data_IF_752281614448
#
_entry.id   IF_752281614448
#
_cell.length_a   1.000
_cell.length_b   1.000
_cell.length_c   1.000
_cell.angle_alpha   90.00
_cell.angle_beta   90.00
_cell.angle_gamma   90.00
#
_symmetry.space_group_name_H-M   'P 1'
#
loop_
_entity.id
_entity.type
_entity.pdbx_description
1 polymer ?
#
# COMPACT_ATOMS: atom_id res chain seq x y z
N UNK A 1 57.04 -14.74 72.81
CA UNK A 1 57.72 -13.29 72.15
C UNK A 1 57.24 -13.00 71.25
N UNK A 2 56.27 -11.90 71.33
CA UNK A 2 56.38 -10.14 71.23
C UNK A 2 57.35 -10.30 69.21
N UNK A 3 56.11 -9.84 68.81
CA UNK A 3 55.33 -8.96 68.16
C UNK A 3 56.32 -8.19 67.98
N UNK A 4 56.17 -7.29 66.08
CA UNK A 4 56.36 -6.11 65.90
C UNK A 4 55.28 -5.84 64.61
N UNK A 5 54.55 -4.57 64.81
CA UNK A 5 53.30 -3.57 64.52
C UNK A 5 53.97 -2.72 63.81
N UNK A 6 54.47 -2.15 62.63
CA UNK A 6 54.40 -0.52 62.00
C UNK A 6 54.25 -0.64 60.88
N UNK A 7 52.38 -0.23 61.12
CA UNK A 7 52.16 0.34 59.96
C UNK A 7 52.65 2.04 59.83
N UNK A 8 52.59 2.62 58.77
CA UNK A 8 52.22 3.95 58.22
C UNK A 8 51.20 4.17 57.28
N UNK A 9 50.57 5.44 58.26
CA UNK A 9 48.74 5.24 57.15
C UNK A 9 49.06 7.24 56.89
N UNK A 10 48.52 7.06 55.83
CA UNK A 10 48.12 8.78 55.50
C UNK A 10 49.37 9.87 55.01
N UNK A 11 49.19 10.22 54.53
CA UNK A 11 49.83 11.67 53.50
C UNK A 11 48.96 11.71 52.02
N UNK A 12 47.67 12.33 51.75
CA UNK A 12 47.75 13.58 50.68
C UNK A 12 48.02 13.96 49.47
N UNK A 13 47.23 13.22 48.31
CA UNK A 13 46.42 13.98 47.40
C UNK A 13 47.41 14.55 46.38
N UNK A 14 48.10 14.16 45.28
CA UNK A 14 47.82 15.26 43.84
C UNK A 14 47.41 14.27 43.04
N UNK A 15 46.32 14.65 42.17
CA UNK A 15 45.76 15.91 41.23
C UNK A 15 46.65 15.32 39.80
N UNK A 16 46.40 14.40 38.95
CA UNK A 16 46.37 14.33 37.90
C UNK A 16 45.48 13.59 36.76
N UNK A 17 44.19 14.00 36.75
CA UNK A 17 43.19 13.85 35.62
C UNK A 17 43.11 13.38 34.45
N UNK A 18 43.50 12.33 34.14
CA UNK A 18 43.63 12.32 32.66
C UNK A 18 42.30 11.71 32.39
N UNK A 19 41.53 12.89 31.66
CA UNK A 19 40.21 12.49 31.13
C UNK A 19 40.36 12.22 29.35
N UNK A 20 40.55 10.68 29.14
CA UNK A 20 40.16 10.28 28.10
C UNK A 20 39.13 10.88 27.13
N UNK A 21 38.94 11.80 26.37
CA UNK A 21 37.54 11.91 25.62
C UNK A 21 37.28 10.76 24.94
N UNK A 22 36.72 9.89 25.01
CA UNK A 22 36.41 9.01 24.36
C UNK A 22 34.68 10.15 23.32
N UNK A 23 35.35 9.81 21.98
CA UNK A 23 34.12 10.45 21.15
C UNK A 23 33.20 9.19 20.98
N UNK A 24 32.23 9.36 22.29
CA UNK A 24 30.57 8.38 21.77
C UNK A 24 30.01 9.30 20.65
N UNK A 25 30.36 8.49 19.63
CA UNK A 25 29.92 9.11 18.15
C UNK A 25 28.32 8.43 18.44
N UNK A 26 27.27 10.02 18.85
CA UNK A 26 26.14 9.49 18.68
C UNK A 26 25.58 8.72 17.85
N UNK A 27 25.57 7.44 17.88
CA UNK A 27 24.47 6.43 16.94
C UNK A 27 23.34 7.15 16.89
N UNK A 28 22.86 7.47 15.84
CA UNK A 28 21.89 8.62 15.82
C UNK A 28 20.18 7.56 15.81
N UNK A 29 20.03 6.98 17.29
CA UNK A 29 18.74 6.10 17.20
C UNK A 29 17.81 6.82 16.52
N UNK A 30 17.58 6.32 15.40
CA UNK A 30 16.15 6.51 15.24
C UNK A 30 15.33 5.85 15.96
N UNK A 31 14.80 7.11 16.52
CA UNK A 31 13.05 6.44 17.45
C UNK A 31 12.22 5.59 16.32
N UNK A 32 12.08 4.56 16.09
CA UNK A 32 11.02 3.75 15.56
C UNK A 32 9.83 4.21 16.20
N UNK A 33 9.33 4.94 15.91
CA UNK A 33 8.18 5.42 16.45
C UNK A 33 7.27 4.52 16.22
N UNK A 34 6.24 3.83 17.91
CA UNK A 34 5.07 2.94 17.80
C UNK A 34 4.49 4.19 16.80
N UNK A 35 3.55 3.07 15.88
CA UNK A 35 2.35 3.11 15.34
C UNK A 35 1.64 4.31 15.81
N UNK A 36 0.50 4.63 14.69
CA UNK A 36 -1.25 4.81 14.68
C UNK A 36 -1.61 3.70 15.22
N UNK A 37 -2.83 4.16 15.99
CA UNK A 37 -3.32 3.32 16.64
C UNK A 37 -3.57 2.02 15.49
N UNK A 38 -3.94 0.49 16.22
CA UNK A 38 -4.24 -0.45 15.18
C UNK A 38 -5.19 -0.24 14.53
N UNK A 39 -5.46 -0.31 13.36
CA UNK A 39 -6.32 0.13 11.89
C UNK A 39 -7.64 -0.69 11.62
N UNK A 40 -7.03 -2.12 12.36
CA UNK A 40 -7.80 -3.05 11.46
C UNK A 40 -9.35 -2.87 11.23
N UNK A 41 -9.85 -2.42 12.46
CA UNK A 41 -11.39 -2.31 12.45
C UNK A 41 -12.02 -0.72 12.34
N UNK A 42 -11.34 0.04 11.46
CA UNK A 42 -11.10 1.59 10.85
C UNK A 42 -12.64 1.06 9.90
N UNK A 43 -12.49 0.63 8.60
CA UNK A 43 -13.05 -0.04 7.76
C UNK A 43 -13.83 -1.86 7.94
N UNK A 44 -14.68 -1.58 9.29
CA UNK A 44 -15.20 -2.68 9.93
C UNK A 44 -16.44 -2.94 9.06
N UNK A 45 -16.84 -2.24 8.43
CA UNK A 45 -17.91 -2.81 7.21
C UNK A 45 -17.71 -3.76 6.02
N UNK A 46 -16.41 -3.48 5.51
CA UNK A 46 -15.52 -4.16 4.76
C UNK A 46 -15.33 -5.19 5.27
N UNK A 47 -14.84 -5.34 6.68
CA UNK A 47 -14.11 -6.90 6.79
C UNK A 47 -15.14 -7.51 7.60
N UNK A 48 -16.31 -7.04 7.47
CA UNK A 48 -17.11 -7.72 8.41
C UNK A 48 -17.99 -8.52 6.73
N UNK A 49 -18.18 -7.37 5.86
CA UNK A 49 -18.48 -8.31 4.47
C UNK A 49 -17.80 -9.29 4.04
N UNK A 50 -16.76 -9.01 3.83
CA UNK A 50 -15.44 -10.00 3.21
C UNK A 50 -15.48 -11.35 4.12
N UNK A 51 -15.84 -11.36 5.57
CA UNK A 51 -15.97 -12.56 6.81
C UNK A 51 -17.25 -13.15 6.25
N UNK A 52 -18.21 -12.75 6.14
CA UNK A 52 -19.26 -13.07 5.91
C UNK A 52 -19.23 -13.92 4.12
N UNK A 53 -18.62 -13.39 3.55
CA UNK A 53 -18.43 -13.64 1.71
C UNK A 53 -17.43 -14.90 2.08
N UNK A 54 -16.54 -15.05 2.57
CA UNK A 54 -15.25 -15.79 3.29
C UNK A 54 -15.82 -17.01 3.52
N UNK A 55 -16.84 -16.93 5.00
CA UNK A 55 -17.50 -18.15 5.35
C UNK A 55 -18.47 -18.84 4.78
N UNK A 56 -18.80 -18.47 3.02
CA UNK A 56 -19.47 -19.22 2.26
C UNK A 56 -18.99 -20.33 1.97
N UNK A 57 -17.31 -20.24 1.27
CA UNK A 57 -16.39 -21.40 1.26
C UNK A 57 -14.78 -20.70 1.26
N UNK A 58 -14.34 -21.44 2.91
CA UNK A 58 -13.15 -21.16 2.93
C UNK A 58 -11.93 -22.43 2.81
N UNK A 59 -11.83 -22.54 1.84
CA UNK A 59 -10.95 -24.37 1.37
C UNK A 59 -9.67 -24.08 2.40
N UNK A 60 -9.19 -22.75 2.28
CA UNK A 60 -7.54 -22.45 2.94
C UNK A 60 -8.01 -22.88 4.76
N UNK A 61 -9.18 -22.42 5.61
CA UNK A 61 -9.61 -22.35 6.57
C UNK A 61 -8.86 -21.07 7.45
N UNK A 62 -8.91 -19.89 6.34
CA UNK A 62 -8.73 -18.52 6.63
C UNK A 62 -9.52 -17.92 7.95
N UNK A 63 -8.92 -17.64 9.00
CA UNK A 63 -9.52 -17.60 10.84
C UNK A 63 -10.47 -16.54 10.61
N UNK A 64 -10.35 -14.89 9.96
CA UNK A 64 -10.80 -14.33 9.98
C UNK A 64 -9.79 -12.82 9.14
N UNK A 65 -10.69 -12.37 8.49
CA UNK A 65 -10.27 -11.41 7.22
C UNK A 65 -9.29 -10.29 7.77
N UNK A 66 -9.68 -9.60 9.64
CA UNK A 66 -8.80 -8.60 10.22
C UNK A 66 -6.84 -9.27 9.73
N UNK A 67 -6.84 -10.29 10.32
CA UNK A 67 -5.52 -10.82 10.39
C UNK A 67 -4.72 -10.21 8.98
N UNK A 68 -5.57 -10.64 8.23
CA UNK A 68 -4.59 -10.24 6.88
C UNK A 68 -4.53 -8.44 6.58
N UNK A 69 -5.11 -7.73 7.25
CA UNK A 69 -4.34 -6.19 7.93
C UNK A 69 -3.94 -5.85 8.26
N UNK A 70 -3.67 -6.88 9.70
CA UNK A 70 -2.68 -6.85 10.58
C UNK A 70 -1.15 -7.20 9.77
N UNK A 71 0.40 -6.36 10.88
CA UNK A 71 1.95 -6.77 10.52
C UNK A 71 2.13 -8.13 10.51
N UNK A 72 2.98 -8.85 9.41
CA UNK A 72 3.22 -10.32 9.14
C UNK A 72 3.03 -11.48 10.67
N UNK A 73 3.88 -11.07 11.36
CA UNK A 73 3.91 -11.80 12.95
C UNK A 73 2.61 -12.24 13.18
N UNK A 74 1.84 -10.85 13.09
CA UNK A 74 0.30 -11.07 13.87
C UNK A 74 -0.78 -11.37 12.91
N UNK A 75 -0.53 -11.79 11.64
CA UNK A 75 -1.01 -12.10 10.49
C UNK A 75 -1.09 -13.21 10.34
N UNK A 76 0.30 -14.04 10.58
CA UNK A 76 0.42 -15.33 10.31
C UNK A 76 -0.58 -16.27 11.49
N UNK A 77 -1.03 -15.68 12.30
CA UNK A 77 -1.84 -16.35 13.11
C UNK A 77 -3.37 -16.76 12.85
N UNK A 78 -3.40 -15.94 11.26
CA UNK A 78 -5.12 -16.23 10.98
C UNK A 78 -4.91 -16.74 9.82
N UNK A 79 -3.98 -17.07 9.25
CA UNK A 79 -3.46 -17.27 7.68
C UNK A 79 -3.79 -18.70 7.20
N UNK A 80 -4.76 -19.81 8.32
CA UNK A 80 -4.93 -20.83 8.18
C UNK A 80 -3.92 -21.69 7.37
N UNK A 81 -4.58 -21.94 6.04
CA UNK A 81 -3.34 -22.83 5.28
C UNK A 81 -2.39 -22.56 4.39
N UNK A 82 -2.47 -20.62 4.27
CA UNK A 82 -1.55 -20.08 3.33
C UNK A 82 -0.27 -20.64 3.34
N UNK A 83 0.65 -20.75 2.34
CA UNK A 83 1.99 -20.72 2.74
C UNK A 83 2.74 -19.71 2.98
N UNK A 84 3.48 -19.95 4.36
CA UNK A 84 3.82 -18.55 4.93
C UNK A 84 5.06 -17.58 3.75
N UNK A 85 5.39 -18.09 2.48
CA UNK A 85 6.26 -17.37 1.56
C UNK A 85 5.14 -16.54 0.74
N UNK A 86 3.59 -16.93 1.21
CA UNK A 86 2.59 -15.86 0.40
C UNK A 86 2.09 -14.81 1.68
N UNK A 87 2.47 -14.36 2.70
CA UNK A 87 2.40 -13.52 3.39
C UNK A 87 1.94 -12.45 2.86
N UNK A 88 2.58 -11.85 2.09
CA UNK A 88 2.45 -10.32 1.46
C UNK A 88 1.60 -10.79 0.78
N UNK A 89 0.74 -11.89 0.31
CA UNK A 89 -0.27 -11.24 -0.31
C UNK A 89 -1.85 -12.03 0.37
N UNK A 90 -1.58 -11.93 1.96
CA UNK A 90 -2.85 -12.73 2.44
C UNK A 90 -3.65 -11.60 2.36
N UNK A 91 -3.63 -10.59 2.37
CA UNK A 91 -4.99 -9.40 2.40
C UNK A 91 -5.71 -9.93 0.87
N UNK A 92 -5.25 -9.65 -0.56
CA UNK A 92 -5.37 -10.36 -1.47
C UNK A 92 -5.91 -11.55 -1.53
N UNK A 93 -5.15 -12.74 -0.83
CA UNK A 93 -5.63 -13.83 -1.15
C UNK A 93 -7.30 -14.26 -0.57
N UNK A 94 -7.23 -13.25 0.33
CA UNK A 94 -8.81 -13.37 1.33
C UNK A 94 -9.85 -12.26 0.77
N UNK A 95 -9.44 -11.63 -0.44
CA UNK A 95 -10.20 -10.58 -1.00
C UNK A 95 -10.81 -11.77 -2.39
N UNK A 96 -9.93 -11.98 -2.81
CA UNK A 96 -9.79 -12.84 -4.08
C UNK A 96 -11.10 -14.58 -3.55
N UNK A 97 -10.48 -15.00 -2.33
CA UNK A 97 -11.73 -15.81 -2.06
C UNK A 97 -13.34 -15.67 -1.34
N UNK A 98 -12.99 -14.50 -1.43
CA UNK A 98 -14.57 -13.38 -0.56
C UNK A 98 -15.03 -13.15 -2.18
N UNK A 99 -14.32 -12.63 -3.18
CA UNK A 99 -15.38 -11.95 -4.36
C UNK A 99 -15.65 -12.92 -4.96
N UNK A 100 -14.94 -14.46 -5.01
CA UNK A 100 -15.31 -15.70 -6.16
C UNK A 100 -16.60 -16.05 -5.26
N UNK A 101 -16.41 -15.88 -3.94
CA UNK A 101 -17.71 -16.42 -3.01
C UNK A 101 -18.60 -16.15 -3.34
N UNK A 102 -18.98 -14.49 -3.46
CA UNK A 102 -19.78 -13.69 -3.55
C UNK A 102 -20.07 -13.09 -5.32
N UNK A 103 -19.69 -13.16 -5.99
CA UNK A 103 -19.82 -13.78 -7.62
C UNK A 103 -20.61 -15.18 -7.55
N UNK A 104 -20.18 -16.17 -7.30
CA UNK A 104 -20.80 -17.15 -7.11
C UNK A 104 -22.03 -17.52 -6.43
N UNK A 105 -22.75 -16.37 -5.39
CA UNK A 105 -23.71 -16.59 -4.80
C UNK A 105 -24.62 -15.23 -5.24
N UNK A 106 -24.17 -14.54 -6.89
CA UNK A 106 -25.06 -13.22 -6.86
C UNK A 106 -24.55 -12.16 -5.92
N UNK A 107 -23.86 -12.29 -4.78
CA UNK A 107 -23.97 -10.71 -4.29
C UNK A 107 -22.32 -9.75 -4.71
N UNK A 108 -23.54 -8.80 -4.94
CA UNK A 108 -22.45 -7.75 -5.70
C UNK A 108 -22.12 -6.71 -4.33
N UNK A 109 -22.99 -6.51 -3.16
CA UNK A 109 -22.12 -5.84 -1.98
C UNK A 109 -20.77 -6.63 -1.81
N UNK A 110 -20.91 -7.81 -1.50
CA UNK A 110 -19.98 -8.87 -1.51
C UNK A 110 -18.66 -8.31 -2.14
N UNK A 111 -18.93 -8.19 -3.71
CA UNK A 111 -18.01 -8.16 -4.98
C UNK A 111 -17.63 -6.98 -4.44
N UNK A 112 -18.21 -6.14 -4.21
CA UNK A 112 -17.94 -4.53 -3.98
C UNK A 112 -16.78 -4.56 -2.03
N UNK A 113 -17.34 -4.81 -1.83
CA UNK A 113 -16.59 -4.78 -0.32
C UNK A 113 -14.99 -5.89 -0.91
N UNK A 114 -15.21 -6.68 -1.09
CA UNK A 114 -14.03 -7.80 -1.60
C UNK A 114 -13.05 -6.90 -2.25
N UNK A 115 -13.49 -5.80 -3.63
CA UNK A 115 -12.37 -5.08 -4.05
C UNK A 115 -11.85 -3.77 -2.83
N UNK A 116 -12.67 -3.30 -2.63
CA UNK A 116 -12.42 -2.24 -1.70
C UNK A 116 -11.08 -2.85 -0.47
N UNK A 117 -11.57 -4.08 0.34
CA UNK A 117 -10.73 -4.60 1.01
C UNK A 117 -9.64 -5.05 0.45
N UNK A 118 -9.08 -5.74 -0.32
CA UNK A 118 -8.00 -5.70 -1.23
C UNK A 118 -7.03 -4.14 -1.67
N UNK A 119 -8.13 -3.07 -1.52
CA UNK A 119 -7.30 -1.84 -1.85
C UNK A 119 -6.83 -1.17 -0.30
N UNK A 120 -7.55 -1.90 0.68
CA UNK A 120 -7.24 -1.02 2.01
C UNK A 120 -5.51 -1.06 2.67
N UNK A 121 -5.14 -0.23 3.08
CA UNK A 121 -3.98 0.25 4.27
C UNK A 121 -3.81 -1.45 4.86
N UNK A 122 -2.92 -1.95 4.63
CA UNK A 122 -1.98 -3.08 5.82
C UNK A 122 -1.25 -2.40 6.53
N UNK A 123 -1.54 -2.59 8.18
CA UNK A 123 -0.54 -2.04 9.40
C UNK A 123 0.41 -2.22 9.37
N UNK A 124 1.75 -1.38 9.30
CA UNK A 124 2.68 -1.90 9.03
C UNK A 124 3.35 -1.78 10.81
N UNK A 125 4.41 -1.84 11.17
CA UNK A 125 4.68 -1.72 12.74
C UNK A 125 5.40 0.16 13.30
N UNK A 126 5.02 0.70 12.15
CA UNK A 126 5.78 2.07 12.28
C UNK A 126 5.16 2.85 11.35
N UNK A 127 4.90 4.50 11.91
CA UNK A 127 4.43 5.30 11.11
C UNK A 127 5.32 5.50 9.81
N UNK A 128 5.00 5.37 8.88
CA UNK A 128 5.28 6.00 7.71
C UNK A 128 6.01 5.04 6.30
N UNK A 129 6.52 3.85 7.39
CA UNK A 129 7.05 2.40 6.56
C UNK A 129 5.57 1.88 5.35
N UNK A 130 6.35 1.99 4.31
CA UNK A 130 5.30 1.29 3.44
C UNK A 130 5.07 -0.52 3.44
N UNK A 131 3.90 -0.86 3.04
CA UNK A 131 3.40 -2.06 2.97
C UNK A 131 4.43 -2.73 2.09
N UNK A 132 4.66 -4.04 2.31
CA UNK A 132 5.28 -4.37 1.31
C UNK A 132 4.47 -5.50 0.32
N UNK A 133 4.38 -4.92 -1.26
CA UNK A 133 3.67 -4.99 -2.27
C UNK A 133 3.13 -6.72 -2.25
N UNK A 134 2.17 -7.45 -2.13
CA UNK A 134 1.79 -8.74 -2.89
C UNK A 134 2.97 -9.10 -4.29
N UNK A 135 3.86 -9.81 -4.47
CA UNK A 135 4.35 -10.03 -5.34
C UNK A 135 4.61 -11.75 -5.22
N UNK A 136 4.07 -12.36 -4.11
CA UNK A 136 4.77 -14.07 -4.64
C UNK A 136 3.21 -14.84 -5.10
N UNK A 137 2.13 -14.45 -4.98
CA UNK A 137 1.17 -15.08 -5.85
C UNK A 137 0.42 -14.22 -6.36
N UNK A 138 -0.25 -14.96 -7.89
CA UNK A 138 -1.32 -14.54 -8.56
C UNK A 138 -2.62 -14.67 -8.28
N UNK A 139 -3.51 -13.31 -8.14
CA UNK A 139 -4.70 -13.95 -7.97
C UNK A 139 -6.03 -14.45 -9.09
N UNK A 140 -7.05 -15.06 -8.73
CA UNK A 140 -7.76 -15.68 -10.25
C UNK A 140 -8.59 -15.13 -10.58
N UNK A 141 -9.03 -14.17 -9.69
CA UNK A 141 -10.05 -13.25 -10.42
C UNK A 141 -8.98 -11.62 -11.23
N UNK A 142 -9.26 -11.39 -11.90
CA UNK A 142 -8.63 -10.31 -12.63
C UNK A 142 -8.82 -8.84 -12.20
N UNK A 143 -10.37 -8.61 -11.44
CA UNK A 143 -10.71 -7.60 -10.71
C UNK A 143 -9.86 -7.33 -9.42
N UNK A 144 -9.69 -8.58 -8.81
CA UNK A 144 -8.71 -8.69 -7.71
C UNK A 144 -7.56 -8.56 -7.84
N UNK A 145 -7.04 -9.39 -8.52
CA UNK A 145 -5.32 -9.45 -9.29
C UNK A 145 -4.12 -8.15 -9.78
N UNK A 146 -5.36 -7.03 -10.04
CA UNK A 146 -4.99 -5.61 -10.66
C UNK A 146 -4.69 -4.85 -9.13
N UNK A 147 -5.51 -5.68 -8.13
CA UNK A 147 -5.25 -4.20 -7.18
C UNK A 147 -4.15 -3.89 -6.45
N UNK A 148 -3.79 -2.75 -5.77
CA UNK A 148 -2.71 -2.76 -4.72
C UNK A 148 -3.01 -1.83 -3.84
N UNK A 149 -2.58 -2.33 -2.46
CA UNK A 149 -2.80 -2.05 -1.01
C UNK A 149 -2.49 -0.06 -1.27
N UNK A 150 -3.23 0.63 -0.74
CA UNK A 150 -2.76 1.53 -0.15
C UNK A 150 -1.70 1.54 0.81
N UNK A 151 -0.56 2.41 1.31
CA UNK A 151 0.27 2.82 2.11
C UNK A 151 0.25 3.79 3.08
N UNK A 152 0.86 3.41 4.42
CA UNK A 152 0.54 4.20 5.46
C UNK A 152 0.81 5.92 4.51
N UNK A 153 -0.33 7.16 4.82
CA UNK A 153 -0.16 8.49 4.37
C UNK A 153 1.03 9.25 5.07
N UNK A 154 2.16 8.87 5.45
CA UNK A 154 3.02 9.15 5.99
C UNK A 154 4.17 8.75 5.19
N UNK A 155 3.78 7.65 4.39
CA UNK A 155 4.98 6.72 3.80
C UNK A 155 5.91 7.61 2.99
N UNK A 156 7.07 7.66 1.77
CA UNK A 156 7.08 8.21 0.62
C UNK A 156 6.62 7.58 -0.52
N UNK A 157 6.26 8.76 -0.96
CA UNK A 157 5.64 8.35 -2.46
C UNK A 157 3.75 7.93 -1.81
N UNK A 158 3.49 7.67 -0.78
CA UNK A 158 2.15 7.30 -0.44
C UNK A 158 1.03 7.98 -1.27
N UNK A 159 1.08 9.37 -1.35
CA UNK A 159 0.21 10.42 -2.30
C UNK A 159 -0.13 9.36 -3.93
N UNK A 160 1.04 9.39 -4.44
CA UNK A 160 0.88 8.91 -5.82
C UNK A 160 0.13 7.08 -5.77
N UNK A 161 0.53 6.33 -4.43
CA UNK A 161 0.51 4.86 -4.83
C UNK A 161 -0.82 4.69 -4.26
N UNK A 162 -1.57 5.45 -3.35
CA UNK A 162 -2.63 5.95 -2.73
C UNK A 162 -3.84 6.06 -3.87
N UNK A 163 -3.52 7.32 -4.59
CA UNK A 163 -4.45 7.58 -5.61
C UNK A 163 -4.16 6.20 -6.66
N UNK A 164 -3.14 5.60 -7.12
CA UNK A 164 -3.47 4.62 -8.17
C UNK A 164 -4.60 3.37 -7.79
N UNK A 165 -4.24 3.26 -6.73
CA UNK A 165 -4.76 2.19 -5.62
C UNK A 165 -6.51 2.56 -5.60
N UNK A 166 -6.92 3.63 -5.48
CA UNK A 166 -8.24 4.17 -5.57
C UNK A 166 -8.41 4.02 -6.61
N UNK A 167 -8.09 4.75 -8.07
CA UNK A 167 -8.13 4.39 -9.50
C UNK A 167 -8.23 3.05 -10.07
N UNK A 168 -7.53 1.96 -9.46
CA UNK A 168 -7.46 0.72 -9.61
C UNK A 168 -8.69 -0.16 -9.28
N UNK A 169 -9.29 0.30 -8.11
CA UNK A 169 -10.67 -0.25 -7.31
C UNK A 169 -11.84 0.52 -7.77
N UNK A 170 -11.60 1.95 -8.27
CA UNK A 170 -12.88 2.28 -9.28
C UNK A 170 -13.32 1.15 -10.78
N UNK A 171 -11.99 1.59 -11.09
CA UNK A 171 -12.12 0.52 -12.45
C UNK A 171 -12.14 -0.89 -12.63
N UNK A 172 -12.32 -2.15 -10.92
CA UNK A 172 -12.24 -3.02 -10.96
C UNK A 172 -13.91 -2.96 -10.25
N UNK A 173 -14.71 -1.75 -9.69
CA UNK A 173 -16.03 -1.68 -9.40
C UNK A 173 -16.98 -1.46 -10.80
N UNK A 174 -16.29 -0.55 -11.62
CA UNK A 174 -16.74 -0.23 -12.78
C UNK A 174 -17.13 -1.47 -13.98
N UNK A 175 -16.02 -2.66 -13.20
CA UNK A 175 -16.22 -3.69 -14.45
C UNK A 175 -16.65 -5.10 -13.75
N UNK A 176 -17.25 -4.70 -12.85
CA UNK A 176 -18.71 -5.56 -12.19
C UNK A 176 -19.96 -4.59 -11.96
N UNK A 177 -19.72 -3.70 -13.03
CA UNK A 177 -21.05 -2.66 -12.82
C UNK A 177 -21.60 -2.42 -11.75
N UNK A 178 -20.71 -1.92 -10.97
CA UNK A 178 -20.90 -0.94 -9.82
C UNK A 178 -20.62 0.46 -9.76
N UNK A 179 -20.72 1.76 -9.04
CA UNK A 179 -20.50 2.30 -8.94
C UNK A 179 -18.58 3.00 -8.27
N UNK A 180 -18.23 3.51 -9.60
CA UNK A 180 -16.88 3.53 -9.57
C UNK A 180 -16.26 4.36 -8.53
N UNK A 181 -17.33 5.41 -7.99
CA UNK A 181 -16.87 6.59 -6.56
C UNK A 181 -17.35 5.75 -5.15
N UNK A 182 -17.25 4.55 -5.18
CA UNK A 182 -17.31 3.87 -4.19
C UNK A 182 -15.78 3.25 -3.64
N UNK A 183 -15.00 3.68 -4.94
CA UNK A 183 -13.63 3.66 -4.57
C UNK A 183 -12.89 4.60 -3.41
N UNK A 184 -13.91 5.58 -3.29
CA UNK A 184 -13.12 6.46 -2.33
C UNK A 184 -13.68 5.75 -0.85
N UNK A 185 -13.98 4.68 -0.73
CA UNK A 185 -13.89 3.87 0.55
C UNK A 185 -12.80 3.23 1.19
N UNK A 186 -11.72 3.25 -0.19
CA UNK A 186 -9.89 3.00 0.04
C UNK A 186 -9.52 3.76 0.59
N UNK A 187 -9.87 5.01 0.83
CA UNK A 187 -9.28 6.56 1.46
C UNK A 187 -8.65 5.70 2.51
N UNK A 188 -7.31 6.45 3.44
CA UNK A 188 -6.78 6.63 4.24
C UNK A 188 -6.76 7.96 5.36
N UNK A 189 -6.41 7.39 6.31
CA UNK A 189 -6.81 8.68 7.63
C UNK A 189 -5.51 9.91 6.94
N UNK A 190 -5.92 10.84 7.39
CA UNK A 190 -4.63 11.77 7.40
C UNK A 190 -3.35 11.46 8.36
N UNK A 191 -2.48 11.39 7.27
CA UNK A 191 -0.69 11.14 7.69
C UNK A 191 -0.55 11.94 9.18
N UNK A 192 -0.29 11.00 9.81
CA UNK A 192 0.29 11.35 11.17
C UNK A 192 1.98 11.97 11.19
N UNK A 193 2.39 12.42 11.71
CA UNK A 193 3.90 12.86 12.06
C UNK A 193 4.81 11.95 12.51
N UNK A 194 5.83 11.90 11.67
CA UNK A 194 6.58 10.77 11.71
C UNK A 194 7.94 11.16 12.55
N UNK A 195 7.92 12.64 13.61
CA UNK A 195 8.69 13.22 13.97
C UNK A 195 8.18 13.38 15.40
N UNK A 196 6.69 13.34 15.58
CA UNK A 196 6.04 14.47 16.68
C UNK A 196 5.16 12.92 17.62
N UNK A 197 5.74 12.97 19.17
CA UNK A 197 4.95 11.93 19.78
C UNK A 197 3.62 12.26 20.19
N UNK A 198 2.93 13.49 20.25
CA UNK A 198 1.93 13.98 20.20
C UNK A 198 0.74 13.85 19.45
N UNK A 199 1.09 13.60 17.77
CA UNK A 199 0.80 13.62 16.65
C UNK A 199 1.03 12.86 15.88
N UNK A 200 1.92 11.58 16.22
CA UNK A 200 2.01 10.37 15.92
C UNK A 200 0.66 9.30 15.69
N UNK A 201 -0.28 9.60 16.26
CA UNK A 201 -1.66 9.15 16.27
C UNK A 201 -2.48 9.53 15.03
N UNK A 202 -1.54 10.41 13.91
CA UNK A 202 -3.01 11.32 12.92
C UNK A 202 -4.09 11.70 13.67
N UNK A 203 -5.26 11.24 12.45
CA UNK A 203 -6.39 11.28 13.15
C UNK A 203 -7.02 9.69 12.84
N UNK A 204 -6.16 8.73 13.13
CA UNK A 204 -6.34 6.81 13.03
C UNK A 204 -7.02 6.68 14.54
N UNK A 205 -7.74 5.45 14.23
CA UNK A 205 -8.84 4.93 14.92
C UNK A 205 -9.15 2.96 14.70
N UNK A 206 -9.16 2.95 15.89
CA UNK A 206 -9.99 1.56 15.99
C UNK A 206 -11.11 1.31 16.77
N UNK A 207 -11.99 0.74 16.50
CA UNK A 207 -13.37 0.55 17.44
C UNK A 207 -13.85 -0.86 16.99
N UNK A 208 -13.27 -1.91 17.57
CA UNK A 208 -14.07 -3.27 17.21
C UNK A 208 -15.70 -3.38 17.56
N UNK A 209 -16.08 -2.30 18.35
CA UNK A 209 -17.47 -2.35 18.76
C UNK A 209 -18.12 -1.27 17.79
N UNK A 210 -17.52 -0.64 16.85
CA UNK A 210 -18.24 0.26 15.71
C UNK A 210 -18.55 -0.94 14.44
N UNK A 211 -19.39 -1.26 13.91
CA UNK A 211 -19.95 -2.38 12.98
C UNK A 211 -19.80 -1.76 11.81
N UNK A 212 -19.81 -0.31 11.75
CA UNK A 212 -19.61 0.48 10.27
C UNK A 212 -18.33 1.10 10.56
N UNK A 213 -17.14 1.01 10.93
CA UNK A 213 -16.10 1.54 10.70
C UNK A 213 -16.01 2.80 11.38
N UNK A 214 -14.75 3.03 12.23
CA UNK A 214 -14.27 4.58 12.97
C UNK A 214 -14.04 5.27 11.93
N UNK A 215 -13.44 4.82 10.53
CA UNK A 215 -13.21 6.19 9.66
C UNK A 215 -14.47 6.78 8.91
N UNK A 216 -15.69 6.21 9.41
CA UNK A 216 -16.55 6.68 8.64
C UNK A 216 -17.70 7.33 9.90
N UNK A 217 -17.90 6.69 10.85
CA UNK A 217 -18.57 7.09 11.72
C UNK A 217 -18.71 8.38 12.00
N UNK A 218 -16.89 8.99 12.37
CA UNK A 218 -16.28 9.84 12.48
C UNK A 218 -15.95 10.99 11.50
N UNK A 219 -15.76 10.55 10.25
CA UNK A 219 -15.89 11.13 8.92
C UNK A 219 -14.18 11.89 8.80
N UNK A 220 -13.51 10.92 8.76
CA UNK A 220 -11.89 10.88 9.24
C UNK A 220 -11.57 10.29 8.34
N UNK A 221 -12.20 9.83 6.70
CA UNK A 221 -11.34 9.49 5.83
C UNK A 221 -11.05 10.34 4.81
N UNK A 222 -9.43 10.54 4.35
CA UNK A 222 -8.92 11.24 3.20
C UNK A 222 -9.43 10.53 1.96
N UNK A 223 -9.91 11.39 1.10
CA UNK A 223 -10.40 10.40 -0.30
C UNK A 223 -8.72 10.85 -1.17
N UNK A 224 -8.63 9.71 -1.84
CA UNK A 224 -7.19 9.69 -2.65
C UNK A 224 -7.24 10.39 -4.16
N UNK A 225 -8.49 10.63 -4.79
CA UNK A 225 -8.81 10.86 -6.00
C UNK A 225 -10.21 11.69 -6.52
N UNK A 226 -10.48 12.46 -7.12
CA UNK A 226 -11.68 13.23 -7.61
C UNK A 226 -12.68 12.57 -8.27
N UNK A 227 -13.80 13.02 -8.68
CA UNK A 227 -14.90 12.42 -9.24
C UNK A 227 -14.19 12.67 -11.13
N UNK A 228 -14.10 13.51 -11.09
CA UNK A 228 -12.82 13.94 -12.52
C UNK A 228 -11.96 12.63 -13.22
N UNK A 229 -11.23 12.79 -12.12
CA UNK A 229 -9.73 12.01 -12.01
C UNK A 229 -10.72 10.10 -12.31
N UNK A 230 -11.31 9.46 -11.28
CA UNK A 230 -11.94 8.31 -11.96
C UNK A 230 -12.94 8.33 -13.25
N UNK A 231 -13.65 9.13 -13.49
CA UNK A 231 -13.90 9.61 -15.22
C UNK A 231 -13.32 9.84 -16.48
N UNK A 232 -11.88 9.86 -15.73
CA UNK A 232 -10.53 10.00 -17.25
C UNK A 232 -9.91 8.90 -17.00
N UNK A 233 -9.76 8.19 -16.02
CA UNK A 233 -9.43 6.98 -15.56
C UNK A 233 -9.98 5.55 -16.11
N UNK A 234 -11.56 6.01 -15.68
CA UNK A 234 -12.17 4.94 -16.71
C UNK A 234 -12.45 4.92 -17.96
N UNK A 235 -12.04 6.45 -18.70
CA UNK A 235 -12.27 6.78 -20.18
C UNK A 235 -11.01 6.26 -20.86
N UNK A 236 -9.76 6.74 -20.14
CA UNK A 236 -8.81 5.71 -20.51
C UNK A 236 -8.49 4.51 -20.33
N UNK A 237 -9.41 3.76 -19.75
CA UNK A 237 -9.11 1.88 -19.87
C UNK A 237 -10.98 1.69 -20.40
N UNK A 238 -11.53 1.89 -21.15
CA UNK A 238 -12.76 2.12 -21.86
C UNK A 238 -12.08 0.56 -22.36
N UNK A 239 -12.98 -0.43 -22.90
CA UNK A 239 -12.53 -1.58 -23.20
C UNK A 239 -11.13 -2.82 -22.51
N UNK A 240 -10.70 -1.91 -21.39
CA UNK A 240 -9.36 -2.43 -21.12
C UNK A 240 -9.75 -4.10 -20.19
N UNK A 241 -11.05 -5.05 -20.62
CA UNK A 241 -11.05 -6.15 -19.84
C UNK A 241 -10.10 -6.97 -20.17
N UNK A 242 -9.88 -7.93 -18.79
CA UNK A 242 -8.63 -8.83 -18.83
C UNK A 242 -6.92 -8.66 -18.81
N UNK A 243 -6.42 -7.12 -19.60
CA UNK A 243 -4.94 -6.76 -19.58
C UNK A 243 -4.49 -6.41 -19.00
N UNK A 244 -3.19 -7.24 -17.99
CA UNK A 244 -2.22 -7.20 -16.72
C UNK A 244 -1.47 -5.89 -17.13
N UNK A 245 -1.48 -4.90 -17.92
CA UNK A 245 -0.23 -4.31 -18.93
C UNK A 245 -0.28 -3.12 -17.50
N UNK A 246 -0.17 -2.76 -16.17
CA UNK A 246 -0.41 -1.78 -15.86
C UNK A 246 1.31 -1.89 -15.05
N UNK A 247 1.85 -1.01 -15.70
CA UNK A 247 3.59 -0.84 -15.56
C UNK A 247 3.53 0.08 -14.44
N UNK A 248 4.13 -0.36 -13.53
CA UNK A 248 4.97 0.15 -12.54
C UNK A 248 5.34 1.86 -12.74
N UNK A 249 5.11 2.95 -12.63
CA UNK A 249 5.73 3.78 -12.29
C UNK A 249 7.55 3.54 -11.60
N UNK A 250 8.24 2.82 -11.96
CA UNK A 250 9.88 2.85 -11.09
C UNK A 250 10.11 4.38 -11.26
N UNK A 251 10.42 5.04 -10.17
CA UNK A 251 10.96 6.37 -10.56
C UNK A 251 12.45 6.32 -11.26
N UNK A 252 11.82 7.10 -12.48
CA UNK A 252 13.25 7.57 -13.69
C UNK A 252 13.81 8.94 -12.77
N UNK A 253 14.69 8.83 -12.42
CA UNK A 253 15.46 9.70 -12.38
C UNK A 253 15.93 10.30 -13.29
N UNK A 254 16.07 11.69 -13.63
CA UNK A 254 16.25 12.81 -14.63
C UNK A 254 17.93 13.10 -14.58
N UNK A 255 18.71 12.55 -14.91
CA UNK A 255 19.75 12.83 -15.00
C UNK A 255 20.20 13.46 -16.78
N UNK A 256 20.71 14.49 -16.33
CA UNK A 256 20.53 15.50 -17.93
C UNK A 256 21.86 15.00 -18.23
N UNK A 257 22.00 14.63 -19.80
CA UNK A 257 23.17 14.68 -20.52
C UNK A 257 22.21 15.59 -21.68
N UNK A 258 22.83 16.72 -21.91
CA UNK A 258 23.13 17.02 -23.55
C UNK A 258 24.53 17.37 -23.56
N UNK A 259 24.88 16.53 -24.73
CA UNK A 259 25.30 16.97 -25.89
C UNK A 259 25.78 16.14 -27.12
N UNK A 260 24.83 16.50 -28.22
CA UNK A 260 25.48 15.97 -29.18
C UNK A 260 24.73 17.07 -30.31
N UNK A 261 25.90 17.99 -31.23
CA UNK A 261 25.58 18.78 -32.59
C UNK A 261 25.54 17.88 -33.64
N UNK A 262 24.51 18.32 -34.84
CA UNK A 262 24.79 17.49 -35.99
C UNK A 262 25.95 17.61 -36.70
N UNK A 263 25.78 16.06 -37.48
CA UNK A 263 26.72 16.52 -38.97
C UNK A 263 25.36 15.55 -40.14
N UNK A 264 25.69 15.96 -41.23
CA UNK A 264 24.98 15.88 -42.69
C UNK A 264 25.84 14.85 -43.53
N UNK A 265 25.15 14.54 -44.06
CA UNK A 265 25.62 13.48 -45.77
C UNK A 265 25.63 12.39 -46.29
N UNK A 266 25.42 12.18 -47.17
CA UNK A 266 25.70 11.23 -48.57
C UNK A 266 24.70 9.73 -49.01
N UNK A 267 24.49 10.22 -50.09
CA UNK A 267 23.88 9.04 -50.62
C UNK A 267 22.59 8.23 -50.47
N UNK A 268 21.93 7.92 -51.29
CA UNK A 268 21.42 7.45 -52.89
C UNK A 268 21.58 5.62 -52.85
N UNK A 269 21.05 4.93 -53.68
CA UNK A 269 19.32 5.26 -54.42
C UNK A 269 18.72 4.26 -53.81
N UNK A 270 17.24 3.67 -53.85
CA UNK A 270 16.60 4.06 -55.32
C UNK A 270 14.89 3.88 -54.61
N UNK A 271 13.77 4.55 -55.67
CA UNK A 271 13.96 4.36 -56.92
C UNK A 271 12.49 3.75 -57.42
N UNK A 272 11.39 3.95 -57.50
CA UNK A 272 10.22 3.77 -58.53
C UNK A 272 9.18 4.06 -58.34
N UNK A 273 8.33 5.31 -59.21
CA UNK A 273 7.09 5.56 -58.95
C UNK A 273 5.81 4.84 -59.07
N UNK A 274 4.67 5.50 -58.18
CA UNK A 274 3.38 5.13 -59.14
C UNK A 274 2.48 6.06 -58.22
N UNK A 275 2.04 7.22 -58.72
CA UNK A 275 1.05 8.43 -58.65
C UNK A 275 -0.11 8.24 -59.51
N UNK A 276 -1.10 7.95 -58.51
CA UNK A 276 -2.23 8.06 -59.36
C UNK A 276 -3.48 8.79 -58.36
N UNK A 277 -3.76 9.81 -58.03
CA UNK A 277 -4.49 10.94 -58.26
C UNK A 277 -6.00 10.81 -57.55
N UNK A 278 -6.19 12.10 -57.46
CA UNK A 278 -7.80 12.17 -56.48
C UNK A 278 -8.81 12.62 -57.42
N UNK A 279 -9.87 12.01 -57.35
CA UNK A 279 -10.92 12.53 -57.72
C UNK A 279 -12.56 12.25 -56.67
N UNK A 280 -12.98 13.34 -56.84
CA UNK A 280 -14.48 14.27 -55.57
C UNK A 280 -15.24 13.91 -56.20
N UNK A 281 -16.61 13.47 -55.19
CA UNK A 281 -17.80 14.14 -55.49
C UNK A 281 -18.82 13.09 -55.92
N UNK A 282 -19.93 13.33 -54.95
CA UNK A 282 -21.07 13.60 -55.66
C UNK A 282 -22.48 12.44 -55.16
N UNK A 283 -23.39 12.41 -54.51
CA UNK A 283 -24.84 11.94 -54.14
C UNK A 283 -25.50 11.03 -55.31
N UNK A 284 -26.00 10.20 -54.48
CA UNK A 284 -27.36 10.12 -54.48
C UNK A 284 -27.46 8.75 -52.94
#
# INVERSE_FOLDING_TARGET
MLIDISTKLVVLVTLLSVLSLREASAVATHRRYRRQVPQEWAHAREVNTVDTMLKLDNPLNITHPIFSLLGNDAAAKGMGKIDKKNIDCFQKIVADQAFKNAKAAGNKAGQEAAIIFASLEKNTNNVGVASPPCASKKMENPEIERLIQHQDAASKGAKEINKKSALLAALSLSQIGSDPLLAFNTGTFKAGDPKNNKQGKGESCDIDSDPVGCIYTKNLMVVDVTKEEVDAFLKQHAGAAGGNNFKAAGSSDKDKNRDAKPTKDGGATSGKDSKLTEAKADTS
#
